data_IF_311695186340
#
_entry.id   IF_311695186340
#
_cell.length_a   1.000
_cell.length_b   1.000
_cell.length_c   1.000
_cell.angle_alpha   90.00
_cell.angle_beta   90.00
_cell.angle_gamma   90.00
#
_symmetry.space_group_name_H-M   'P 1'
#
loop_
_entity.id
_entity.type
_entity.pdbx_description
1 polymer ?
#
# COMPACT_ATOMS: atom_id res chain seq x y z
N UNK A 1 -8.03 -24.40 -18.83
CA UNK A 1 -6.72 -23.63 -19.43
C UNK A 1 -6.21 -23.72 -17.58
N UNK A 2 -4.81 -23.43 -17.17
CA UNK A 2 -4.28 -22.91 -15.76
C UNK A 2 -5.15 -21.35 -15.83
N UNK A 3 -5.74 -21.31 -14.36
CA UNK A 3 -5.99 -19.99 -14.10
C UNK A 3 -4.48 -19.63 -13.52
N UNK A 4 -4.62 -18.42 -13.71
CA UNK A 4 -3.75 -17.55 -12.77
C UNK A 4 -3.90 -17.09 -11.58
N UNK A 5 -3.38 -17.18 -10.87
CA UNK A 5 -3.78 -16.69 -9.43
C UNK A 5 -4.26 -15.19 -9.06
N UNK A 6 -5.26 -14.94 -9.24
CA UNK A 6 -6.05 -13.67 -9.26
C UNK A 6 -5.16 -12.91 -8.12
N UNK A 7 -4.55 -11.60 -8.66
CA UNK A 7 -4.64 -10.44 -7.74
C UNK A 7 -5.30 -9.72 -7.08
N UNK A 8 -5.19 -9.74 -5.73
CA UNK A 8 -3.75 -9.94 -4.54
C UNK A 8 -3.55 -11.28 -4.57
N UNK A 9 -3.18 -12.11 -4.61
CA UNK A 9 -2.91 -13.33 -3.78
C UNK A 9 -1.86 -13.58 -2.73
N UNK A 10 -1.56 -12.27 -1.96
CA UNK A 10 -1.49 -12.30 -0.70
C UNK A 10 -1.09 -10.79 -0.48
N UNK A 11 -1.16 -10.73 0.87
CA UNK A 11 -1.22 -8.80 1.42
C UNK A 11 -0.50 -7.47 0.35
N UNK A 12 -1.02 -6.89 0.52
CA UNK A 12 -0.59 -6.05 -0.28
C UNK A 12 -0.21 -5.03 0.34
N UNK A 13 1.08 -4.53 0.11
CA UNK A 13 1.77 -3.11 1.44
C UNK A 13 0.91 -2.27 0.51
N UNK A 14 0.62 -0.98 1.59
CA UNK A 14 0.21 -0.03 0.90
C UNK A 14 1.46 1.13 1.80
N UNK A 15 2.97 1.73 0.86
CA UNK A 15 3.06 2.57 1.35
C UNK A 15 2.77 4.03 1.90
N UNK A 16 2.57 4.50 2.73
CA UNK A 16 2.69 5.86 2.83
C UNK A 16 3.53 6.90 3.25
N UNK A 17 4.19 7.64 2.25
CA UNK A 17 5.53 8.22 2.19
C UNK A 17 5.40 9.37 2.82
N UNK A 18 4.38 9.50 3.73
CA UNK A 18 4.00 10.85 4.48
C UNK A 18 4.10 10.30 6.30
N UNK A 19 4.22 11.12 7.38
CA UNK A 19 4.09 11.27 8.57
C UNK A 19 2.75 10.41 8.89
N UNK A 20 2.66 9.54 9.52
CA UNK A 20 1.76 8.87 10.63
C UNK A 20 0.85 9.78 11.23
N UNK A 21 -0.45 9.33 10.97
CA UNK A 21 -1.34 9.77 11.25
C UNK A 21 -1.72 10.89 10.69
N UNK A 22 -1.31 11.39 9.80
CA UNK A 22 -1.68 12.62 8.86
C UNK A 22 -2.98 12.14 7.96
N UNK A 23 -3.43 13.27 6.95
CA UNK A 23 -4.88 13.07 6.63
C UNK A 23 -4.63 11.77 5.31
N UNK A 24 -3.93 11.84 4.75
CA UNK A 24 -3.80 10.70 3.71
C UNK A 24 -3.61 9.17 4.53
N UNK A 25 -2.73 9.13 5.78
CA UNK A 25 -2.87 7.75 6.48
C UNK A 25 -3.92 7.74 6.81
N UNK A 26 -4.45 8.68 7.86
CA UNK A 26 -6.06 7.92 8.35
C UNK A 26 -7.50 7.96 7.16
N UNK A 27 -6.90 8.29 5.90
CA UNK A 27 -8.00 8.11 4.69
C UNK A 27 -7.73 6.79 4.43
N UNK A 28 -6.26 6.27 4.11
CA UNK A 28 -5.80 5.38 3.54
C UNK A 28 -6.56 3.84 4.08
N UNK A 29 -5.79 4.64 5.48
CA UNK A 29 -6.02 3.02 6.66
C UNK A 29 -8.08 2.75 6.63
N UNK A 30 -8.72 3.74 6.36
CA UNK A 30 -10.11 3.48 6.50
C UNK A 30 -10.49 2.72 4.85
N UNK A 31 -9.55 3.48 3.59
CA UNK A 31 -9.85 2.48 2.91
C UNK A 31 -9.22 1.01 2.56
N UNK A 32 -8.03 0.58 3.37
CA UNK A 32 -7.98 -0.84 3.38
C UNK A 32 -8.78 -1.27 3.95
N UNK A 33 -9.10 -1.23 4.80
CA UNK A 33 -10.64 -2.42 5.38
C UNK A 33 -11.56 -2.75 3.78
N UNK A 34 -11.77 -1.53 3.62
CA UNK A 34 -12.90 -1.67 2.13
C UNK A 34 -12.28 -2.76 1.29
N UNK A 35 -10.98 -1.94 1.17
CA UNK A 35 -9.84 -3.08 -0.15
C UNK A 35 -9.74 -4.66 0.35
N UNK A 36 -9.04 -4.70 1.83
CA UNK A 36 -9.42 -6.20 2.26
C UNK A 36 -11.02 -6.68 1.65
N UNK A 37 -11.84 -6.01 2.51
CA UNK A 37 -13.49 -6.77 1.96
C UNK A 37 -13.27 -7.30 0.73
N UNK A 38 -12.81 -5.65 -0.14
CA UNK A 38 -13.41 -6.36 -1.70
C UNK A 38 -12.31 -7.09 -2.03
N UNK A 39 -11.41 -7.46 -1.93
CA UNK A 39 -10.16 -8.30 -3.07
C UNK A 39 -10.16 -9.46 -1.95
N UNK A 40 -10.25 -9.44 -0.38
CA UNK A 40 -9.92 -10.71 0.71
C UNK A 40 -8.36 -11.23 1.01
N UNK A 41 -8.03 -10.00 0.85
CA UNK A 41 -6.13 -9.67 1.26
C UNK A 41 -6.10 -8.57 2.27
N UNK A 42 -5.70 -8.53 2.77
CA UNK A 42 -5.07 -7.18 3.95
C UNK A 42 -4.64 -6.45 3.14
N UNK A 43 -4.37 -5.08 3.41
CA UNK A 43 -4.07 -3.99 2.91
C UNK A 43 -3.30 -3.07 3.85
N UNK A 44 -1.89 -4.14 4.18
CA UNK A 44 -1.78 -3.09 5.24
C UNK A 44 -0.91 -1.63 5.41
N UNK A 45 -1.36 -0.57 5.98
CA UNK A 45 -0.71 0.54 5.38
C UNK A 45 0.87 0.95 6.03
N UNK A 46 1.95 1.08 5.61
CA UNK A 46 3.45 1.25 6.20
C UNK A 46 3.46 2.70 5.87
N UNK A 47 3.77 3.64 6.90
CA UNK A 47 4.43 4.72 7.15
C UNK A 47 6.16 4.95 6.98
N UNK A 48 6.44 5.41 5.90
CA UNK A 48 7.44 5.48 5.83
C UNK A 48 7.80 6.78 5.24
N UNK A 49 7.77 8.09 6.24
CA UNK A 49 8.32 9.22 6.30
C UNK A 49 9.71 9.96 6.12
N UNK A 50 10.28 10.69 5.28
CA UNK A 50 11.66 11.19 5.73
C UNK A 50 11.81 11.81 4.18
N UNK A 51 12.61 12.69 3.90
CA UNK A 51 13.07 13.71 2.61
C UNK A 51 11.75 14.36 1.92
N UNK A 52 10.81 14.88 2.71
CA UNK A 52 9.52 15.52 1.90
C UNK A 52 9.08 14.29 0.91
N UNK A 53 8.79 12.52 1.29
CA UNK A 53 8.10 11.71 0.97
C UNK A 53 9.45 10.87 -0.26
N UNK A 54 10.89 11.45 -0.43
CA UNK A 54 11.66 10.21 -1.27
C UNK A 54 11.80 9.31 -0.96
N UNK A 55 11.93 8.88 0.72
CA UNK A 55 12.24 7.78 1.23
C UNK A 55 11.39 6.41 0.69
N UNK A 56 9.53 6.93 1.00
CA UNK A 56 9.16 6.23 1.02
C UNK A 56 8.68 5.94 -0.66
N UNK A 57 8.59 6.97 -1.07
CA UNK A 57 8.34 6.48 -3.08
C UNK A 57 9.54 5.65 -3.36
N UNK A 58 11.16 6.10 -2.67
CA UNK A 58 12.08 5.40 -3.51
C UNK A 58 11.84 3.86 -2.84
N UNK A 59 11.41 3.33 -1.68
CA UNK A 59 10.72 2.19 -1.55
C UNK A 59 9.79 1.57 -2.26
N UNK A 60 8.86 2.03 -2.78
CA UNK A 60 7.75 1.70 -3.18
C UNK A 60 8.21 1.62 -4.87
N UNK A 61 9.13 2.62 -5.33
CA UNK A 61 9.85 2.21 -6.92
C UNK A 61 10.78 1.26 -6.71
N UNK A 62 11.44 0.75 -6.00
CA UNK A 62 12.29 -0.83 -5.54
C UNK A 62 11.37 -1.86 -5.90
N UNK A 63 10.04 -2.04 -4.90
CA UNK A 63 9.50 -3.45 -5.13
C UNK A 63 9.14 -3.45 -5.79
N UNK A 64 9.46 -4.97 -6.11
CA UNK A 64 8.73 -5.71 -7.75
C UNK A 64 8.19 -7.16 -7.62
N UNK A 65 7.53 -6.87 -6.41
CA UNK A 65 6.92 -8.22 -5.68
C UNK A 65 5.17 -7.66 -6.48
N UNK A 66 4.90 -6.67 -7.25
CA UNK A 66 3.85 -6.66 -7.56
C UNK A 66 2.43 -6.44 -6.84
N UNK A 67 3.15 -6.45 -5.75
CA UNK A 67 1.69 -6.23 -4.47
C UNK A 67 2.34 -5.29 -2.89
N UNK A 68 3.11 -4.10 -3.84
CA UNK A 68 3.61 -2.99 -3.31
C UNK A 68 2.56 -1.56 -4.03
N UNK A 69 1.53 -0.73 -3.31
CA UNK A 69 1.13 0.48 -3.73
C UNK A 69 2.00 1.74 -3.28
N UNK A 70 1.69 2.52 -3.39
CA UNK A 70 2.15 4.43 -3.16
C UNK A 70 0.97 4.65 -2.66
N UNK A 71 0.68 5.47 -1.61
CA UNK A 71 0.01 6.50 -1.99
C UNK A 71 0.79 8.00 -2.12
N UNK A 72 -0.07 9.35 -2.85
CA UNK A 72 0.47 9.93 -3.25
C UNK A 72 -0.39 11.06 -3.31
N UNK A 73 -0.32 12.39 -3.14
CA UNK A 73 -1.15 12.74 -3.44
C UNK A 73 -1.06 14.42 -4.66
#
# INVERSE_FOLDING_TARGET
GQARPAWPSRPVRVINPYSPGATTDVVMRLMSERLERAFGQPFPVESRAGAGGSVGTTAAAQATDGHTLLITN
#
